data_IF_460463931067
#
_entry.id   IF_460463931067
#
_cell.length_a   1.000
_cell.length_b   1.000
_cell.length_c   1.000
_cell.angle_alpha   90.00
_cell.angle_beta   90.00
_cell.angle_gamma   90.00
#
_symmetry.space_group_name_H-M   'P 1'
#
loop_
_entity.id
_entity.type
_entity.pdbx_description
1 polymer ?
#
# COMPACT_ATOMS: atom_id res chain seq x y z
N UNK A 1 2.87 -3.30 -12.59
CA UNK A 1 3.09 -4.02 -11.96
C UNK A 1 2.33 -4.11 -10.55
N UNK A 2 1.20 -5.39 -10.34
CA UNK A 2 -0.06 -5.39 -9.53
C UNK A 2 0.42 -5.08 -8.12
N UNK A 3 -0.48 -4.49 -7.36
CA UNK A 3 -0.81 -3.74 -6.71
C UNK A 3 0.17 -4.87 -5.01
N UNK A 4 0.51 -3.95 -4.06
CA UNK A 4 1.45 -4.45 -2.55
C UNK A 4 0.58 -5.27 -2.06
N UNK A 5 -1.10 -4.69 -2.05
CA UNK A 5 -1.87 -5.21 -1.27
C UNK A 5 -3.21 -6.32 -1.73
N UNK A 6 -3.67 -6.38 -3.12
CA UNK A 6 -4.79 -6.59 -3.14
C UNK A 6 -5.06 -8.24 -4.45
N UNK A 7 -3.31 -8.57 -4.89
CA UNK A 7 -3.10 -9.98 -6.04
C UNK A 7 -2.25 -10.74 -5.04
N UNK A 8 -3.06 -11.66 -3.75
CA UNK A 8 -2.50 -12.95 -3.45
C UNK A 8 -2.59 -13.84 -4.96
N UNK A 9 -1.74 -14.36 -5.56
CA UNK A 9 -2.09 -15.53 -6.34
C UNK A 9 -1.14 -15.98 -5.07
N UNK A 10 -1.80 -17.20 -4.68
CA UNK A 10 -1.15 -18.46 -3.85
C UNK A 10 -0.53 -18.82 -5.14
N UNK A 11 0.67 -19.07 -5.57
CA UNK A 11 1.19 -19.84 -6.92
C UNK A 11 1.79 -21.34 -6.26
N UNK A 12 0.40 -22.10 -6.97
CA UNK A 12 0.48 -23.64 -6.80
C UNK A 12 1.84 -23.53 -5.17
N UNK A 13 0.90 -24.96 -4.37
CA UNK A 13 0.96 -25.78 -3.67
C UNK A 13 2.58 -25.59 -3.15
N UNK A 14 3.01 -24.91 -2.73
CA UNK A 14 4.63 -24.51 -1.50
C UNK A 14 3.77 -25.10 -0.14
N UNK A 15 4.33 -25.83 0.35
CA UNK A 15 4.30 -26.41 1.50
C UNK A 15 4.85 -25.72 2.26
N UNK A 16 3.62 -25.50 3.80
CA UNK A 16 4.27 -24.38 4.59
C UNK A 16 5.52 -24.33 5.04
N UNK A 17 6.44 -25.72 5.20
CA UNK A 17 7.57 -25.41 5.56
C UNK A 17 8.54 -25.24 4.26
N UNK A 18 8.64 -24.25 3.35
CA UNK A 18 8.95 -24.12 2.17
C UNK A 18 8.94 -22.45 2.01
N UNK A 19 10.17 -22.13 2.02
CA UNK A 19 10.47 -20.36 1.19
C UNK A 19 10.25 -20.45 -0.19
N UNK A 20 9.34 -19.36 -0.93
CA UNK A 20 9.77 -19.02 -2.33
C UNK A 20 11.19 -18.32 -2.74
N UNK A 21 11.34 -18.15 -3.57
CA UNK A 21 12.70 -17.63 -4.22
C UNK A 21 12.38 -15.87 -3.82
N UNK A 22 11.27 -15.56 -3.81
CA UNK A 22 11.05 -14.28 -3.31
C UNK A 22 11.61 -13.85 -1.51
N UNK A 23 10.76 -15.02 -0.76
CA UNK A 23 11.01 -15.31 0.54
C UNK A 23 12.41 -15.43 0.95
N UNK A 24 13.24 -16.03 0.59
CA UNK A 24 14.72 -16.28 0.69
C UNK A 24 15.54 -15.14 -0.08
N UNK A 25 15.07 -14.29 -0.87
CA UNK A 25 15.82 -12.91 -1.00
C UNK A 25 15.78 -12.30 -0.63
N UNK A 26 14.57 -12.16 0.57
CA UNK A 26 14.38 -11.41 1.90
C UNK A 26 14.97 -11.81 2.86
N UNK A 27 15.06 -13.06 3.13
CA UNK A 27 16.15 -13.75 3.94
C UNK A 27 17.72 -13.42 3.67
N UNK A 28 17.94 -13.49 2.84
CA UNK A 28 19.35 -13.04 2.43
C UNK A 28 19.66 -11.65 2.74
N UNK A 29 18.60 -10.47 2.84
CA UNK A 29 19.01 -9.10 3.03
C UNK A 29 18.65 -9.02 4.89
N UNK A 30 18.24 -10.17 5.57
CA UNK A 30 17.84 -10.00 7.03
C UNK A 30 18.74 -9.33 7.70
N UNK A 31 20.24 -10.57 7.67
CA UNK A 31 20.97 -9.38 8.23
C UNK A 31 21.42 -8.06 8.29
N UNK A 32 21.29 -7.43 7.00
CA UNK A 32 21.74 -5.81 6.74
C UNK A 32 20.44 -4.97 7.06
N UNK A 33 19.42 -5.73 7.15
CA UNK A 33 18.34 -4.90 7.66
C UNK A 33 18.18 -4.96 8.99
N UNK A 34 18.31 -5.85 9.68
CA UNK A 34 18.65 -5.78 11.31
C UNK A 34 19.99 -4.86 11.87
N UNK A 35 20.77 -4.94 11.23
CA UNK A 35 22.49 -4.16 11.66
C UNK A 35 21.83 -2.95 11.15
N UNK A 36 20.90 -1.86 9.92
CA UNK A 36 20.00 -0.97 9.95
C UNK A 36 18.82 -0.64 10.73
N UNK A 37 18.34 -1.66 11.66
CA UNK A 37 17.47 -1.44 12.58
C UNK A 37 16.29 -1.96 12.72
N UNK A 38 16.16 -2.61 11.64
CA UNK A 38 14.91 -3.67 10.93
C UNK A 38 14.73 -4.94 11.17
N UNK A 39 13.87 -5.02 11.87
CA UNK A 39 13.71 -6.69 12.11
C UNK A 39 12.26 -7.61 11.27
N UNK A 40 12.82 -8.28 11.24
CA UNK A 40 11.86 -8.79 9.92
C UNK A 40 10.89 -10.22 10.41
N UNK A 41 9.81 -10.33 10.40
CA UNK A 41 9.09 -11.69 11.28
C UNK A 41 9.68 -12.73 10.95
N UNK A 42 9.42 -13.75 12.21
CA UNK A 42 10.45 -15.13 11.87
C UNK A 42 10.16 -16.11 11.04
N UNK A 43 9.92 -16.08 10.33
CA UNK A 43 9.55 -16.45 8.40
C UNK A 43 10.57 -16.34 8.02
N UNK A 44 11.23 -14.80 8.13
CA UNK A 44 12.26 -14.11 7.39
C UNK A 44 13.51 -14.49 7.86
N UNK A 45 13.69 -15.31 9.15
CA UNK A 45 15.18 -15.02 9.60
C UNK A 45 15.90 -16.37 9.36
N UNK A 46 17.17 -16.29 8.90
CA UNK A 46 18.07 -17.21 8.18
C UNK A 46 18.03 -18.79 9.09
N UNK A 47 17.78 -18.48 10.23
CA UNK A 47 17.75 -20.00 11.53
C UNK A 47 16.12 -20.47 11.34
N UNK A 48 15.31 -19.76 10.76
CA UNK A 48 14.13 -20.07 11.02
C UNK A 48 13.74 -21.41 10.81
N UNK A 49 12.91 -22.34 12.15
CA UNK A 49 12.81 -23.13 12.03
C UNK A 49 11.09 -23.17 12.25
N UNK A 50 10.22 -23.75 11.00
CA UNK A 50 8.43 -23.62 11.20
C UNK A 50 8.44 -24.13 12.78
N UNK A 51 7.05 -23.18 13.10
CA UNK A 51 6.49 -23.10 14.89
C UNK A 51 5.85 -24.54 15.15
N UNK A 52 5.32 -24.74 14.28
CA UNK A 52 4.62 -26.19 14.29
C UNK A 52 5.51 -27.60 14.49
N UNK A 53 6.81 -27.47 13.88
CA UNK A 53 7.77 -28.93 13.91
C UNK A 53 7.72 -28.77 15.59
N UNK A 54 7.83 -27.93 16.46
CA UNK A 54 8.29 -27.98 17.64
C UNK A 54 6.29 -28.31 18.97
N UNK A 55 5.87 -27.81 17.99
CA UNK A 55 4.71 -27.83 18.95
C UNK A 55 3.62 -28.64 18.54
N UNK A 56 3.62 -28.82 17.17
CA UNK A 56 2.70 -30.56 16.84
C UNK A 56 1.59 -29.35 16.01
N UNK A 57 1.72 -27.77 16.06
CA UNK A 57 0.01 -27.79 15.75
C UNK A 57 -0.16 -27.56 14.26
N UNK A 58 -1.16 -27.40 13.72
CA UNK A 58 -1.37 -27.18 12.78
C UNK A 58 -0.67 -25.86 11.74
N UNK A 59 0.09 -25.99 10.69
CA UNK A 59 0.63 -25.02 10.41
C UNK A 59 0.12 -23.70 10.22
N UNK A 60 -1.44 -23.72 9.51
CA UNK A 60 -2.31 -22.87 9.26
C UNK A 60 -2.67 -22.03 10.31
N UNK A 61 -2.36 -22.42 11.48
CA UNK A 61 -2.74 -22.25 12.62
C UNK A 61 -1.63 -20.99 13.44
N UNK A 62 -0.62 -20.91 12.39
CA UNK A 62 1.15 -20.42 12.93
C UNK A 62 1.38 -19.54 12.57
N UNK A 63 1.80 -18.18 13.01
CA UNK A 63 1.68 -16.83 12.06
C UNK A 63 2.88 -16.79 11.00
N UNK A 64 3.66 -18.14 11.47
CA UNK A 64 4.99 -17.92 10.90
C UNK A 64 4.89 -18.70 9.27
N UNK A 65 3.69 -19.20 9.53
CA UNK A 65 3.44 -20.25 8.20
C UNK A 65 2.77 -19.19 6.62
N UNK A 66 2.53 -17.50 7.33
CA UNK A 66 1.84 -16.76 6.47
C UNK A 66 2.97 -16.40 5.57
N UNK A 67 3.13 -16.70 4.27
CA UNK A 67 3.99 -15.89 3.16
C UNK A 67 3.13 -14.93 2.35
N UNK A 68 2.57 -13.69 2.15
CA UNK A 68 2.17 -13.25 1.29
C UNK A 68 2.83 -11.48 1.25
N UNK A 69 3.66 -11.43 0.43
CA UNK A 69 4.43 -10.29 0.25
C UNK A 69 4.66 -9.96 -1.20
N UNK A 70 4.72 -8.70 -1.66
CA UNK A 70 4.99 -8.13 -2.92
C UNK A 70 6.19 -8.85 -3.44
N UNK A 71 6.90 -9.09 -4.15
CA UNK A 71 8.12 -9.22 -4.69
C UNK A 71 9.13 -8.42 -4.22
N UNK A 72 8.61 -6.93 -4.08
CA UNK A 72 9.60 -5.63 -3.58
C UNK A 72 8.67 -4.96 -2.73
N UNK A 73 8.25 -5.78 -1.23
CA UNK A 73 7.49 -4.91 -0.58
C UNK A 73 7.63 -5.95 0.90
N UNK A 74 7.90 -5.83 1.85
CA UNK A 74 8.06 -6.32 3.06
C UNK A 74 7.24 -5.94 4.47
N UNK A 75 6.68 -5.96 5.49
CA UNK A 75 6.82 -5.94 6.62
C UNK A 75 7.90 -5.71 7.57
N UNK A 76 7.75 -5.01 8.58
CA UNK A 76 9.11 -5.22 9.49
C UNK A 76 8.85 -4.15 10.87
N UNK A 77 9.65 -4.57 11.77
CA UNK A 77 9.37 -3.58 13.10
C UNK A 77 10.68 -3.28 13.07
N UNK A 78 10.55 -1.43 13.45
CA UNK A 78 11.56 -1.14 13.47
C UNK A 78 12.33 -1.58 15.19
N UNK A 79 12.82 -1.59 15.35
CA UNK A 79 14.00 -2.11 16.46
C UNK A 79 14.31 -1.05 17.69
N UNK A 80 14.02 0.07 17.01
CA UNK A 80 14.33 1.52 18.32
C UNK A 80 13.27 1.14 19.07
N UNK A 81 11.98 1.43 18.28
CA UNK A 81 10.47 2.11 19.14
C UNK A 81 9.43 0.79 18.86
N UNK A 82 10.06 -0.07 18.47
CA UNK A 82 8.53 -1.18 18.06
C UNK A 82 7.73 -0.88 16.91
N UNK A 83 7.83 0.12 16.29
CA UNK A 83 6.71 0.98 15.35
C UNK A 83 6.71 -0.23 13.94
N UNK A 84 5.70 -0.91 13.45
CA UNK A 84 5.26 -1.88 12.57
C UNK A 84 5.82 -0.73 11.53
N UNK A 85 6.78 -1.40 10.22
CA UNK A 85 6.79 -0.61 9.27
C UNK A 85 6.57 -1.52 8.14
N UNK A 86 6.40 -0.78 6.59
CA UNK A 86 6.83 -1.46 5.46
C UNK A 86 8.07 -1.07 4.28
N UNK A 87 8.85 -1.80 4.05
CA UNK A 87 10.17 -1.81 3.83
C UNK A 87 10.12 -2.13 2.63
N UNK A 88 9.97 -1.35 1.04
CA UNK A 88 9.78 -1.36 -0.24
C UNK A 88 11.47 -1.32 -0.95
N UNK A 89 11.69 -2.24 -1.80
CA UNK A 89 12.70 -1.98 -2.83
C UNK A 89 12.48 -1.14 -3.96
N UNK A 90 13.08 -0.17 -3.71
CA UNK A 90 12.85 0.88 -5.28
C UNK A 90 14.78 0.32 -6.47
N UNK A 91 14.07 -0.50 -7.27
CA UNK A 91 15.18 -0.52 -7.71
C UNK A 91 14.72 0.23 -9.45
N UNK A 92 15.87 0.85 -9.67
CA UNK A 92 15.98 2.06 -10.89
C UNK A 92 15.81 0.76 -12.19
N UNK A 93 14.83 1.22 -13.55
CA UNK A 93 14.73 0.12 -14.25
C UNK A 93 15.75 1.26 -15.10
N UNK A 94 16.29 0.66 -16.39
CA UNK A 94 17.41 1.47 -17.39
C UNK A 94 16.56 1.39 -18.66
N UNK A 95 15.22 1.47 -18.76
CA UNK A 95 14.39 1.57 -19.83
C UNK A 95 13.27 2.44 -19.36
N UNK A 96 13.18 3.17 -18.40
CA UNK A 96 12.40 3.93 -17.74
C UNK A 96 12.49 4.22 -16.48
N UNK A 97 12.07 5.74 -16.25
CA UNK A 97 12.69 6.63 -14.95
C UNK A 97 12.12 5.89 -14.13
N UNK A 98 11.54 4.78 -13.75
CA UNK A 98 10.46 3.93 -12.97
C UNK A 98 11.81 4.04 -11.73
N UNK A 99 10.63 3.87 -10.39
CA UNK A 99 11.67 3.67 -9.13
C UNK A 99 12.63 5.07 -8.84
N UNK A 100 13.24 6.14 -9.22
CA UNK A 100 13.65 7.09 -9.26
C UNK A 100 13.22 8.68 -8.76
N UNK A 101 11.84 8.51 -10.11
CA UNK A 101 10.94 9.47 -9.58
C UNK A 101 10.37 8.87 -8.74
N UNK A 102 9.94 8.53 -8.32
CA UNK A 102 8.97 7.78 -6.94
C UNK A 102 10.17 8.39 -5.44
N UNK A 103 11.00 7.34 -5.27
CA UNK A 103 12.18 8.02 -4.51
C UNK A 103 12.07 9.64 -4.46
N UNK A 104 12.29 10.23 -5.53
CA UNK A 104 12.48 11.87 -5.28
C UNK A 104 10.96 12.47 -4.63
N UNK A 105 9.76 11.99 -5.78
CA UNK A 105 8.90 12.56 -5.31
C UNK A 105 8.67 12.29 -3.35
N UNK A 106 8.87 11.10 -2.96
CA UNK A 106 8.32 10.54 -1.95
C UNK A 106 9.47 12.02 -0.52
N UNK A 107 10.47 11.35 -1.00
CA UNK A 107 11.44 12.17 -0.24
C UNK A 107 11.34 13.76 -0.08
N UNK A 108 10.74 14.53 -1.10
CA UNK A 108 10.28 15.65 -1.31
C UNK A 108 9.12 15.94 -0.51
N UNK A 109 8.35 15.19 -0.56
CA UNK A 109 6.54 15.35 0.31
C UNK A 109 6.93 15.48 1.86
N UNK A 110 8.15 14.16 2.09
CA UNK A 110 8.66 13.51 3.84
C UNK A 110 9.10 14.58 4.44
N UNK A 111 9.90 15.84 3.72
CA UNK A 111 10.57 17.38 3.90
C UNK A 111 9.82 18.07 4.62
N UNK A 112 10.26 19.40 5.49
CA UNK A 112 9.70 20.29 5.53
C UNK A 112 10.15 21.34 4.42
N UNK A 113 9.13 21.85 4.04
CA UNK A 113 7.93 22.46 4.68
C UNK A 113 6.90 21.57 4.17
N UNK A 114 6.98 20.62 3.65
CA UNK A 114 6.16 20.15 2.76
C UNK A 114 5.26 18.65 4.01
N UNK A 115 6.07 18.46 4.37
CA UNK A 115 5.78 17.46 5.51
C UNK A 115 5.01 17.78 6.50
N UNK A 116 4.65 19.48 6.63
CA UNK A 116 4.28 19.66 7.60
C UNK A 116 2.88 20.35 7.11
N UNK A 117 2.06 20.42 5.88
CA UNK A 117 1.61 20.57 4.70
C UNK A 117 0.05 20.17 5.68
N UNK A 118 -0.97 20.15 6.20
CA UNK A 118 -1.95 19.33 6.44
C UNK A 118 -2.49 18.43 5.18
N UNK A 119 -2.45 19.33 4.26
CA UNK A 119 -2.95 18.35 2.70
C UNK A 119 -2.20 17.58 2.10
N UNK A 120 -0.66 17.69 2.42
CA UNK A 120 -0.16 16.51 2.06
C UNK A 120 -0.41 14.99 2.70
N UNK A 121 -1.20 14.17 1.62
CA UNK A 121 -1.60 13.13 1.74
C UNK A 121 -1.05 12.28 1.46
N UNK A 122 0.41 12.37 0.78
CA UNK A 122 1.22 11.41 0.45
C UNK A 122 2.22 10.73 1.47
N UNK A 123 1.85 9.08 1.31
CA UNK A 123 2.83 8.21 1.98
C UNK A 123 4.09 8.72 2.60
N UNK A 124 4.41 8.78 4.03
CA UNK A 124 5.55 9.22 4.22
C UNK A 124 6.80 8.53 4.27
N UNK A 125 8.33 9.28 3.73
CA UNK A 125 9.64 8.67 4.19
C UNK A 125 10.07 8.37 5.61
N UNK A 126 9.84 7.24 5.99
CA UNK A 126 10.32 7.20 7.49
C UNK A 126 11.95 6.75 7.50
N UNK A 127 12.27 6.49 6.82
CA UNK A 127 13.92 5.86 6.00
C UNK A 127 14.24 5.59 4.71
N UNK A 128 15.83 5.98 4.70
CA UNK A 128 15.65 5.62 3.58
C UNK A 128 17.47 4.91 3.61
N UNK A 129 17.98 3.57 3.08
CA UNK A 129 19.06 3.54 2.67
C UNK A 129 19.66 2.63 1.41
N UNK A 130 20.73 1.80 1.15
CA UNK A 130 21.23 1.50 -0.12
C UNK A 130 20.40 0.13 -0.10
N UNK A 131 20.10 -0.48 -1.34
CA UNK A 131 20.29 -2.34 -1.40
C UNK A 131 21.85 -2.77 -1.21
N UNK A 132 22.28 -3.45 -0.83
CA UNK A 132 23.55 -3.70 -1.01
C UNK A 132 23.55 -4.44 -2.38
N UNK A 133 24.54 -4.63 -2.85
CA UNK A 133 25.25 -4.81 -4.25
C UNK A 133 24.10 -4.47 -5.56
N UNK A 134 22.84 -3.58 -5.54
CA UNK A 134 21.95 -3.22 -6.50
C UNK A 134 22.97 -1.73 -6.68
N UNK A 135 23.49 -1.45 -8.00
CA UNK A 135 23.31 -0.22 -8.07
C UNK A 135 22.12 1.11 -8.27
N UNK A 136 22.01 2.16 -7.30
CA UNK A 136 21.23 3.29 -7.38
C UNK A 136 19.76 2.62 -6.73
N UNK A 137 19.73 1.11 -6.22
CA UNK A 137 19.01 0.22 -5.55
C UNK A 137 18.50 1.16 -3.94
N UNK A 138 17.57 1.53 -3.49
CA UNK A 138 17.38 1.67 -2.51
C UNK A 138 16.44 1.15 -1.33
N UNK A 139 16.19 1.05 -0.08
CA UNK A 139 15.26 0.48 0.63
C UNK A 139 14.50 1.70 1.31
N UNK A 140 13.13 1.79 0.95
CA UNK A 140 12.41 2.66 1.27
C UNK A 140 11.91 2.37 2.52
N UNK A 141 11.33 3.06 3.79
CA UNK A 141 10.79 2.55 5.01
C UNK A 141 9.55 3.38 4.70
N UNK A 142 8.52 3.05 5.30
CA UNK A 142 7.18 3.67 5.05
C UNK A 142 6.39 3.17 6.48
N UNK A 143 5.45 3.96 6.67
CA UNK A 143 4.49 3.20 7.99
C UNK A 143 3.65 2.11 7.54
N UNK A 144 3.52 0.75 8.33
CA UNK A 144 2.42 -0.02 8.09
C UNK A 144 0.75 0.72 8.05
N UNK A 145 0.37 0.80 6.73
CA UNK A 145 -1.09 1.45 6.25
C UNK A 145 -2.06 -0.15 6.01
N UNK A 146 -3.45 0.75 6.29
CA UNK A 146 -4.62 -0.73 5.61
C UNK A 146 -4.88 -0.35 4.60
N UNK A 147 -6.03 -1.03 4.64
CA UNK A 147 -7.17 -0.76 3.11
C UNK A 147 -8.31 0.25 3.99
N UNK A 148 -8.47 1.31 3.11
CA UNK A 148 -9.33 2.59 3.96
C UNK A 148 -10.42 1.77 3.91
N UNK A 149 -11.53 1.08 3.59
CA UNK A 149 -12.60 0.16 3.64
C UNK A 149 -12.58 -1.09 4.77
N UNK A 150 -11.56 -0.68 5.53
CA UNK A 150 -11.23 -1.73 6.99
C UNK A 150 -11.11 -1.11 8.20
N UNK A 151 -11.79 -1.18 9.03
CA UNK A 151 -12.70 -1.33 9.25
C UNK A 151 -14.09 -0.53 8.15
N UNK A 152 -15.15 -1.43 8.15
CA UNK A 152 -16.18 -0.66 6.87
C UNK A 152 -16.92 0.85 7.88
N UNK A 153 -16.76 1.80 6.69
CA UNK A 153 -17.36 2.76 7.29
C UNK A 153 -18.45 2.73 8.02
N UNK A 154 -18.63 3.69 9.26
CA UNK A 154 -19.83 3.68 9.88
C UNK A 154 -21.11 4.55 9.27
N UNK A 155 -20.89 5.28 9.26
CA UNK A 155 -21.94 6.30 8.73
C UNK A 155 -20.99 7.42 7.59
N UNK A 156 -22.25 8.26 7.27
CA UNK A 156 -21.61 9.30 5.90
C UNK A 156 -20.96 10.24 6.32
N UNK A 157 -20.91 10.60 7.56
CA UNK A 157 -20.34 11.44 8.59
C UNK A 157 -18.11 10.50 7.90
N UNK A 158 -17.91 9.70 8.24
CA UNK A 158 -16.51 8.74 8.30
C UNK A 158 -16.46 9.11 6.79
N UNK A 159 -17.03 9.08 5.81
CA UNK A 159 -17.41 8.76 4.44
C UNK A 159 -16.52 10.41 3.25
N UNK A 160 -17.47 11.24 4.16
CA UNK A 160 -17.41 12.86 3.92
C UNK A 160 -15.84 13.22 4.88
N UNK A 161 -15.37 12.75 5.82
CA UNK A 161 -14.10 12.78 6.20
C UNK A 161 -12.75 12.22 5.09
N UNK A 162 -13.11 11.20 4.70
CA UNK A 162 -12.55 10.13 3.79
C UNK A 162 -12.57 11.53 2.20
N UNK A 163 -13.60 11.38 1.93
CA UNK A 163 -13.60 12.12 0.65
C UNK A 163 -12.23 13.97 0.92
N UNK A 164 -12.74 14.70 1.93
CA UNK A 164 -12.30 15.29 2.11
C UNK A 164 -10.67 15.17 2.07
N UNK A 165 -10.34 14.61 2.85
CA UNK A 165 -8.94 14.03 2.54
C UNK A 165 -8.20 13.74 1.31
N UNK A 166 -8.29 12.67 0.66
CA UNK A 166 -7.99 12.07 -0.83
C UNK A 166 -8.38 13.39 -1.23
N UNK A 167 -9.60 14.10 -1.15
CA UNK A 167 -9.31 15.44 -2.55
C UNK A 167 -8.09 16.57 -2.18
N UNK A 168 -8.20 17.12 -0.89
CA UNK A 168 -7.43 17.60 -0.22
C UNK A 168 -5.56 17.29 -0.90
N UNK A 169 -5.34 16.03 -0.65
CA UNK A 169 -4.37 14.66 -0.86
C UNK A 169 -3.84 15.38 -2.62
N UNK A 170 -5.03 14.73 -3.55
CA UNK A 170 -4.91 15.06 -5.23
C UNK A 170 -4.45 16.46 -5.42
N UNK A 171 -5.28 17.62 -4.74
CA UNK A 171 -4.64 18.84 -4.85
C UNK A 171 -3.66 19.40 -4.51
N UNK A 172 -3.38 19.03 -3.36
CA UNK A 172 -2.05 18.78 -3.22
C UNK A 172 -1.04 18.44 -3.81
N UNK A 173 -1.26 17.17 -4.68
CA UNK A 173 -0.34 16.30 -5.62
C UNK A 173 0.26 17.28 -6.90
N UNK A 174 -1.27 18.10 -7.13
CA UNK A 174 -1.41 18.32 -8.60
C UNK A 174 -0.82 20.34 -8.15
N UNK A 175 -1.03 20.90 -7.23
CA UNK A 175 -0.59 22.18 -7.11
C UNK A 175 1.19 21.47 -7.23
N UNK A 176 1.65 20.77 -6.72
CA UNK A 176 3.04 20.84 -6.50
C UNK A 176 3.75 20.16 -8.15
N UNK A 177 2.69 19.86 -8.99
CA UNK A 177 3.24 19.43 -10.34
C UNK A 177 3.46 17.95 -10.56
N UNK A 178 3.00 16.84 -9.74
CA UNK A 178 2.62 15.89 -9.39
C UNK A 178 1.43 15.21 -10.01
N UNK A 179 1.76 14.17 -11.01
CA UNK A 179 0.47 13.48 -10.78
C UNK A 179 0.53 11.98 -10.63
N UNK A 180 -0.10 10.92 -10.13
CA UNK A 180 0.00 10.35 -9.70
C UNK A 180 0.10 9.13 -10.76
N UNK A 181 -0.75 9.29 -11.88
CA UNK A 181 -1.22 8.50 -13.02
C UNK A 181 -1.72 6.69 -13.11
N UNK A 182 -1.96 6.37 -11.47
CA UNK A 182 -2.45 5.18 -11.61
C UNK A 182 -2.94 4.97 -10.01
N UNK A 183 -4.02 5.88 -9.77
CA UNK A 183 -5.09 6.19 -8.41
C UNK A 183 -6.02 5.20 -8.80
N UNK A 184 -6.25 3.97 -7.44
CA UNK A 184 -6.62 3.00 -7.45
C UNK A 184 -6.69 2.84 -5.91
N UNK A 185 -7.94 2.03 -5.68
CA UNK A 185 -8.40 1.63 -4.18
C UNK A 185 -7.54 1.50 -3.09
N UNK A 186 -6.78 0.17 -3.83
CA UNK A 186 -5.08 -0.42 -3.17
C UNK A 186 -4.02 0.68 -3.09
N UNK A 187 -3.79 1.86 -3.93
CA UNK A 187 -3.32 2.99 -3.89
C UNK A 187 -3.33 3.77 -3.18
N UNK A 188 -4.78 4.01 -2.29
CA UNK A 188 -4.61 4.80 -0.98
C UNK A 188 -5.06 3.97 -0.09
N UNK A 189 -4.35 4.21 1.06
CA UNK A 189 -4.79 3.55 2.20
C UNK A 189 -4.48 4.24 3.39
N UNK A 190 -5.06 3.60 4.68
CA UNK A 190 -5.76 4.51 6.29
C UNK A 190 -4.62 3.97 7.04
N UNK A 191 -3.79 4.88 8.01
CA UNK A 191 -3.18 4.41 8.92
C UNK A 191 -4.71 4.62 10.39
N UNK A 192 -4.99 2.86 10.07
CA UNK A 192 -5.96 2.52 11.29
C UNK A 192 -5.78 2.32 12.80
N UNK A 193 -4.53 2.17 12.75
CA UNK A 193 -3.80 2.27 14.33
C UNK A 193 -4.40 2.85 15.30
N UNK A 194 -4.68 4.52 15.68
CA UNK A 194 -5.58 4.97 16.34
C UNK A 194 -7.28 4.34 16.57
N UNK A 195 -7.79 3.23 16.07
CA UNK A 195 -9.13 2.04 15.95
C UNK A 195 -8.45 1.32 16.90
N UNK A 196 -7.27 1.08 17.37
CA UNK A 196 -7.45 -0.23 18.03
C UNK A 196 -6.24 0.30 19.39
N UNK A 197 -6.57 -0.58 20.41
CA UNK A 197 -6.23 -0.47 21.89
C UNK A 197 -4.74 -1.61 21.83
N UNK A 198 -4.46 -2.44 20.91
CA UNK A 198 -3.10 -3.45 20.61
C UNK A 198 -3.03 -3.65 18.99
N UNK A 199 -1.50 -3.75 19.02
CA UNK A 199 -1.55 -4.24 17.32
C UNK A 199 -2.15 -5.09 16.54
N UNK A 200 -2.23 -5.10 15.35
CA UNK A 200 -2.76 -6.50 14.61
C UNK A 200 -1.63 -6.74 13.77
N UNK A 201 -1.49 -7.99 13.18
CA UNK A 201 -0.50 -8.31 12.46
C UNK A 201 -0.60 -7.69 11.08
N UNK A 202 0.71 -7.36 10.68
CA UNK A 202 1.13 -6.51 9.55
C UNK A 202 0.51 -7.32 8.31
N UNK A 203 0.74 -8.53 7.99
CA UNK A 203 -0.14 -9.24 6.81
C UNK A 203 -1.55 -9.11 6.71
N UNK A 204 -2.10 -9.95 7.90
CA UNK A 204 -3.48 -10.47 8.41
C UNK A 204 -3.74 -9.28 9.41
N UNK A 205 -4.00 -8.03 8.61
CA UNK A 205 -4.46 -7.33 9.57
C UNK A 205 -5.95 -6.85 10.31
N UNK A 206 -6.49 -8.31 10.09
CA UNK A 206 -7.71 -8.71 11.00
C UNK A 206 -7.74 -9.31 12.23
N UNK A 207 -6.61 -10.15 12.56
CA UNK A 207 -5.65 -10.73 13.28
C UNK A 207 -5.25 -9.97 14.60
N UNK A 208 -4.59 -10.37 15.33
CA UNK A 208 -3.81 -9.83 16.62
C UNK A 208 -2.54 -10.53 15.95
N UNK A 209 -1.57 -9.98 16.27
CA UNK A 209 0.37 -9.92 16.07
C UNK A 209 0.40 -11.26 15.80
N UNK A 210 -0.04 -12.07 16.93
CA UNK A 210 0.54 -13.56 16.86
C UNK A 210 -0.83 -14.66 16.01
N UNK A 211 -1.39 -13.85 15.26
CA UNK A 211 -1.99 -14.56 14.13
C UNK A 211 -3.44 -15.37 14.64
N UNK A 212 -3.99 -15.29 16.00
CA UNK A 212 -4.51 -16.06 16.89
C UNK A 212 -5.89 -15.63 16.55
N UNK A 213 -6.40 -14.43 17.42
CA UNK A 213 -7.42 -13.91 17.81
C UNK A 213 -8.10 -12.88 16.52
N UNK A 214 -9.13 -12.88 16.35
CA UNK A 214 -9.04 -11.25 15.73
C UNK A 214 -8.85 -9.61 16.18
N UNK A 215 -8.59 -9.22 15.48
CA UNK A 215 -8.31 -7.79 15.83
C UNK A 215 -8.99 -6.90 15.65
N UNK A 216 -9.92 -6.17 16.91
CA UNK A 216 -11.38 -5.56 16.44
C UNK A 216 -11.24 -4.39 17.41
N UNK A 217 -11.26 -3.25 16.22
CA UNK A 217 -11.73 -2.35 16.45
C UNK A 217 -12.18 -1.68 17.28
N UNK A 218 -11.50 -0.47 18.53
CA UNK A 218 -12.07 -0.20 19.40
C UNK A 218 -13.23 1.28 19.48
N UNK A 219 -12.42 2.08 18.85
CA UNK A 219 -13.35 3.18 18.18
C UNK A 219 -13.49 3.11 16.83
N UNK A 220 -14.42 3.85 16.60
CA UNK A 220 -15.06 4.48 15.05
C UNK A 220 -13.82 5.87 14.97
N UNK A 221 -13.82 5.71 13.61
CA UNK A 221 -13.20 6.91 12.85
C UNK A 221 -13.41 8.37 13.55
N UNK A 222 -14.43 8.43 13.53
CA UNK A 222 -15.69 9.74 14.23
C UNK A 222 -14.85 10.14 15.96
N UNK A 223 -14.88 8.76 16.49
CA UNK A 223 -14.10 8.86 17.81
C UNK A 223 -12.31 9.21 17.83
N UNK A 224 -11.75 8.78 16.82
CA UNK A 224 -10.41 8.57 17.09
C UNK A 224 -10.11 8.94 15.31
N UNK A 225 -9.47 10.36 15.15
CA UNK A 225 -9.34 11.02 13.88
C UNK A 225 -8.56 10.07 13.15
N UNK A 226 -8.44 9.03 11.99
CA UNK A 226 -7.38 8.72 11.25
C UNK A 226 -7.12 9.03 9.72
N UNK A 227 -5.39 8.85 9.01
CA UNK A 227 -5.50 9.93 7.81
C UNK A 227 -5.15 8.56 6.94
N UNK A 228 -5.57 9.53 5.90
CA UNK A 228 -5.33 8.76 4.19
C UNK A 228 -4.39 9.36 3.78
N UNK A 229 -3.73 8.32 2.56
CA UNK A 229 -2.60 8.66 2.29
C UNK A 229 -2.83 8.13 0.71
N UNK A 230 -1.96 8.63 0.21
CA UNK A 230 -1.59 8.15 -1.64
C UNK A 230 -0.21 7.31 -1.34
N UNK A 231 -0.07 6.28 -1.85
CA UNK A 231 0.60 5.56 -1.75
C UNK A 231 1.27 5.40 -3.10
N UNK A 232 2.10 4.26 -3.34
CA UNK A 232 3.03 3.64 -4.96
C UNK A 232 2.99 4.87 -5.58
N UNK A 233 4.16 5.54 -5.39
CA UNK A 233 4.27 6.52 -6.82
C UNK A 233 5.11 6.19 -7.97
N UNK A 234 4.92 5.08 -8.10
CA UNK A 234 5.85 3.85 -9.40
C UNK A 234 5.73 4.64 -10.69
N UNK A 235 4.35 5.23 -10.90
CA UNK A 235 3.63 5.36 -12.15
C UNK A 235 4.01 7.04 -12.02
N UNK A 236 4.05 7.76 -11.28
CA UNK A 236 4.03 9.13 -11.13
C UNK A 236 5.04 9.82 -11.93
N UNK A 237 4.16 11.41 -12.37
CA UNK A 237 4.97 12.00 -13.18
C UNK A 237 4.73 13.62 -12.72
N UNK A 238 6.27 13.88 -12.62
CA UNK A 238 6.96 15.24 -12.08
C UNK A 238 7.30 16.90 -12.56
N UNK A 239 6.18 17.12 -13.15
CA UNK A 239 6.20 18.32 -14.08
C UNK A 239 6.77 19.25 -13.13
N UNK A 240 8.05 19.38 -13.19
CA UNK A 240 9.32 20.54 -12.33
C UNK A 240 8.71 21.99 -12.97
N UNK A 241 8.80 22.02 -14.07
CA UNK A 241 8.54 23.50 -14.73
C UNK A 241 6.95 23.66 -15.12
N UNK A 242 6.31 24.46 -14.59
CA UNK A 242 5.32 24.63 -14.53
C UNK A 242 4.67 25.29 -15.70
N UNK A 243 5.03 25.82 -16.77
CA UNK A 243 5.09 26.43 -18.14
C UNK A 243 5.24 24.78 -18.82
N UNK A 244 5.89 23.66 -18.44
CA UNK A 244 5.62 22.50 -18.89
C UNK A 244 4.64 22.34 -19.86
N UNK A 245 4.22 21.56 -21.45
CA UNK A 245 3.49 21.06 -21.63
C UNK A 245 3.24 19.50 -20.97
N UNK A 246 2.11 19.53 -19.98
CA UNK A 246 1.08 18.49 -18.66
C UNK A 246 1.07 17.29 -19.76
N UNK A 247 1.98 16.20 -20.73
CA UNK A 247 0.94 15.48 -21.42
C UNK A 247 1.88 14.06 -21.33
N UNK A 248 1.46 13.29 -21.13
CA UNK A 248 2.35 11.80 -21.13
C UNK A 248 1.65 10.70 -22.44
N UNK A 249 2.41 10.14 -22.93
CA UNK A 249 2.06 8.99 -23.16
C UNK A 249 2.37 7.33 -22.68
N UNK A 250 1.10 6.61 -22.47
CA UNK A 250 1.04 5.62 -22.01
C UNK A 250 0.12 4.92 -21.89
N UNK A 251 -0.17 3.37 -21.50
CA UNK A 251 -1.35 2.73 -21.32
C UNK A 251 -1.51 1.43 -19.86
N UNK A 252 -0.22 2.01 -18.63
CA UNK A 252 -0.16 1.51 -17.76
C UNK A 252 -1.20 2.31 -16.34
N UNK A 253 -2.31 1.53 -16.04
CA UNK A 253 -3.23 2.12 -14.81
C UNK A 253 -4.24 0.73 -14.94
N UNK A 254 -4.12 0.71 -13.16
CA UNK A 254 -5.09 0.20 -12.93
C UNK A 254 -6.60 -0.02 -13.05
N UNK A 255 -6.93 1.30 -13.11
CA UNK A 255 -8.24 1.90 -13.34
C UNK A 255 -7.69 2.50 -14.89
N UNK A 256 -7.87 1.96 -16.08
CA UNK A 256 -7.16 2.99 -17.38
C UNK A 256 -8.60 3.86 -17.75
N UNK A 257 -8.34 5.15 -18.01
CA UNK A 257 -8.51 6.20 -18.29
C UNK A 257 -9.28 6.31 -19.99
N UNK A 258 -10.26 6.45 -20.87
CA UNK A 258 -11.09 6.29 -22.15
C UNK A 258 -9.55 6.76 -22.96
N UNK A 259 -8.63 7.81 -23.01
CA UNK A 259 -7.55 8.22 -23.40
C UNK A 259 -6.64 7.60 -23.41
N UNK A 260 -5.98 6.60 -22.20
CA UNK A 260 -4.94 5.72 -22.06
C UNK A 260 -5.58 4.59 -23.41
N UNK A 261 -6.55 4.23 -23.29
CA UNK A 261 -6.67 3.15 -24.39
C UNK A 261 -6.68 2.89 -25.80
N UNK A 262 -6.47 4.17 -26.09
CA UNK A 262 -5.45 4.40 -27.82
C UNK A 262 -4.19 4.60 -27.50
N UNK A 263 -3.29 4.78 -26.40
CA UNK A 263 -2.12 5.38 -26.56
C UNK A 263 -1.23 6.78 -26.63
N UNK A 264 -2.61 7.32 -26.94
CA UNK A 264 -2.46 8.85 -27.15
C UNK A 264 -1.51 9.87 -26.17
N UNK A 265 -1.39 10.55 -26.31
CA UNK A 265 -1.21 11.89 -25.69
C UNK A 265 -1.85 12.22 -24.99
N UNK A 266 -1.99 12.23 -23.84
CA UNK A 266 -3.20 12.89 -22.35
C UNK A 266 -2.68 13.59 -21.14
N UNK A 267 -3.35 14.18 -21.01
CA UNK A 267 -3.27 15.13 -19.37
C UNK A 267 -3.27 14.07 -18.44
N UNK A 268 -2.01 13.80 -18.03
CA UNK A 268 -2.14 13.19 -16.84
C UNK A 268 -3.12 13.35 -15.56
N UNK A 269 -3.03 14.55 -15.29
CA UNK A 269 -3.81 15.55 -13.92
C UNK A 269 -5.13 15.18 -14.32
N UNK A 270 -5.60 15.45 -15.41
CA UNK A 270 -6.88 14.76 -15.90
C UNK A 270 -7.51 13.47 -16.01
N UNK A 271 -6.25 12.18 -15.77
CA UNK A 271 -6.42 11.34 -15.77
C UNK A 271 -6.98 10.66 -14.20
N UNK A 272 -6.12 11.40 -13.37
CA UNK A 272 -6.30 11.21 -12.16
C UNK A 272 -7.67 11.72 -11.74
N UNK A 273 -8.00 12.77 -11.98
CA UNK A 273 -9.33 12.99 -11.40
C UNK A 273 -10.08 11.65 -12.10
N UNK A 274 -10.66 11.38 -13.25
CA UNK A 274 -11.46 10.11 -13.73
C UNK A 274 -11.13 8.97 -12.88
N UNK A 275 -9.79 8.45 -12.46
CA UNK A 275 -9.40 7.06 -11.94
C UNK A 275 -10.06 7.57 -10.60
N UNK A 276 -9.75 8.90 -9.81
CA UNK A 276 -10.21 8.72 -8.22
C UNK A 276 -11.84 8.85 -8.28
N UNK A 277 -12.36 9.49 -9.22
CA UNK A 277 -14.10 9.63 -9.49
C UNK A 277 -14.68 7.42 -9.80
N UNK A 278 -13.75 6.95 -10.89
CA UNK A 278 -14.29 5.63 -10.90
C UNK A 278 -14.15 4.81 -9.67
N UNK A 279 -12.66 5.13 -8.87
CA UNK A 279 -12.67 4.13 -7.11
C UNK A 279 -13.77 4.60 -6.74
N UNK A 280 -13.74 6.14 -6.27
CA UNK A 280 -15.07 6.54 -5.39
C UNK A 280 -16.61 5.75 -5.93
N UNK A 281 -16.86 6.14 -7.29
CA UNK A 281 -18.37 5.45 -8.12
C UNK A 281 -18.12 3.48 -7.71
N UNK A 282 -17.28 2.77 -7.37
CA UNK A 282 -17.11 1.41 -7.54
C UNK A 282 -16.91 1.08 -6.03
N UNK A 283 -16.60 1.70 -5.33
CA UNK A 283 -16.22 1.65 -3.59
C UNK A 283 -17.40 1.86 -2.47
N UNK A 284 -18.32 3.21 -2.67
CA UNK A 284 -19.01 3.96 -2.03
C UNK A 284 -20.46 3.91 -2.84
N UNK A 285 -20.61 3.09 -3.69
CA UNK A 285 -21.98 3.60 -4.42
C UNK A 285 -22.44 1.94 -4.79
N UNK A 286 -23.21 1.25 -3.55
CA UNK A 286 -23.58 0.08 -4.30
C UNK A 286 -24.41 -0.17 -5.26
N UNK A 287 -23.67 -1.00 -5.95
CA UNK A 287 -24.27 -1.55 -6.95
C UNK A 287 -25.83 -2.47 -6.63
N UNK A 288 -26.74 -1.78 -7.38
CA UNK A 288 -28.11 -2.51 -6.57
C UNK A 288 -28.34 -3.25 -7.86
N UNK A 289 -27.85 -4.65 -7.75
CA UNK A 289 -28.91 -5.70 -8.89
C UNK A 289 -29.61 -4.94 -8.83
N UNK A 290 -29.88 -4.87 -9.78
CA UNK A 290 -30.95 -4.63 -10.98
C UNK A 290 -31.11 -5.94 -11.45
N UNK A 291 -31.64 -7.34 -10.61
CA UNK A 291 -32.39 -8.53 -10.26
C UNK A 291 -33.64 -8.15 -10.11
N UNK A 292 -34.50 -7.78 -10.95
CA UNK A 292 -36.11 -7.41 -10.89
C UNK A 292 -36.47 -8.25 -10.21
N UNK A 293 -37.20 -8.33 -9.23
CA UNK A 293 -38.19 -8.92 -8.17
C UNK A 293 -39.05 -9.13 -9.02
N UNK A 294 -38.91 -10.68 -10.05
CA UNK A 294 -39.73 -11.43 -10.68
C UNK A 294 -40.48 -12.54 -9.54
N UNK A 295 -41.29 -11.74 -8.52
CA UNK A 295 -42.18 -12.38 -7.34
C UNK A 295 -42.96 -13.10 -8.82
N UNK A 296 -42.67 -14.34 -9.03
CA UNK A 296 -43.72 -15.15 -10.06
C UNK A 296 -44.98 -15.42 -9.04
N UNK A 297 -46.07 -14.82 -9.03
CA UNK A 297 -47.63 -14.91 -8.40
C UNK A 297 -47.89 -16.32 -9.20
N UNK A 298 -47.86 -17.53 -8.81
CA UNK A 298 -48.75 -18.20 -9.10
C UNK A 298 -49.36 -18.93 -7.82
N UNK A 299 -50.33 -19.39 -7.75
CA UNK A 299 -51.56 -19.62 -6.53
C UNK A 299 -51.03 -20.84 -6.77
#
# INVERSE_FOLDING_TARGET
MPSIISRAINPAWQAPEERSEIEKRWVSLQPYLAANGYQLRPRYQPDWVPSWKATGADPFDCEDSSNALPVRALDATRIEDGTQVVIKMLIPSNNDREGREELEIIQRFSSPPLSNNPSNHSVPCLDTFPIPDVEGGMFLVMPLLSEYKSPPFHDISEIHDFLGQIFEGLEFLHHHGVAHCDIASDNILMDKRPLYDEPFHPFLQHRTLDGKRPAKPKYLRSQKPVRYYYIDFGYAKWFREPTAVRTVSGVHAKERVPEQVGGNVYDPFKADIYQLGAILRRDLIPVSLIYGTMISTSL
#
